data_IF_685848769442
#
_entry.id   IF_685848769442
#
_cell.length_a   1.000
_cell.length_b   1.000
_cell.length_c   1.000
_cell.angle_alpha   90.00
_cell.angle_beta   90.00
_cell.angle_gamma   90.00
#
_symmetry.space_group_name_H-M   'P 1'
#
loop_
_entity.id
_entity.type
_entity.pdbx_description
1 polymer ?
#
# COMPACT_ATOMS: atom_id res chain seq x y z
N UNK A 1 -2.10 -13.68 -17.48
CA UNK A 1 -2.33 -13.14 -16.56
C UNK A 1 -0.32 -13.49 -15.94
N UNK A 2 0.51 -12.71 -16.19
CA UNK A 2 1.41 -12.99 -14.86
C UNK A 2 1.02 -12.62 -13.53
N UNK A 3 1.87 -12.87 -12.52
CA UNK A 3 1.59 -13.23 -11.32
C UNK A 3 2.18 -11.73 -10.87
N UNK A 4 2.94 -10.79 -11.57
CA UNK A 4 3.55 -9.34 -11.51
C UNK A 4 2.16 -8.86 -12.07
N UNK A 5 1.65 -9.28 -13.22
CA UNK A 5 0.33 -8.22 -13.56
C UNK A 5 -1.12 -7.96 -12.71
N UNK A 6 -1.09 -9.48 -11.96
CA UNK A 6 -2.12 -9.65 -11.03
C UNK A 6 -1.61 -8.67 -10.03
N UNK A 7 -0.60 -8.70 -9.30
CA UNK A 7 0.15 -7.98 -8.05
C UNK A 7 -0.63 -6.43 -8.32
N UNK A 8 0.07 -6.06 -9.87
CA UNK A 8 0.20 -4.53 -10.34
C UNK A 8 -1.54 -4.52 -10.13
N UNK A 9 -2.17 -5.37 -10.66
CA UNK A 9 -3.65 -4.60 -10.97
C UNK A 9 -4.47 -4.58 -9.29
N UNK A 10 -4.36 -5.63 -8.60
CA UNK A 10 -4.53 -5.68 -6.83
C UNK A 10 -4.13 -4.69 -6.33
N UNK A 11 -2.60 -3.86 -6.29
CA UNK A 11 -2.00 -2.79 -5.42
C UNK A 11 -3.11 -1.49 -6.08
N UNK A 12 -3.17 -1.15 -7.88
CA UNK A 12 -3.88 0.16 -8.23
C UNK A 12 -4.43 -0.05 -7.29
N UNK A 13 -5.55 -0.77 -7.45
CA UNK A 13 -7.12 -0.77 -7.49
C UNK A 13 -6.88 0.67 -5.82
N UNK A 14 -5.93 0.30 -4.88
CA UNK A 14 -5.81 1.22 -3.87
C UNK A 14 -5.32 2.70 -4.07
N UNK A 15 -4.62 2.44 -5.32
CA UNK A 15 -3.97 4.18 -5.51
C UNK A 15 -4.69 5.24 -6.12
N UNK A 16 -5.06 6.16 -4.96
CA UNK A 16 -6.03 6.85 -4.44
C UNK A 16 -5.20 8.43 -4.11
N UNK A 17 -4.07 9.36 -5.06
CA UNK A 17 -3.39 10.20 -3.84
C UNK A 17 -4.50 11.74 -3.33
N UNK A 18 -4.49 11.60 -2.18
CA UNK A 18 -5.25 12.28 -1.80
C UNK A 18 -4.57 12.56 -0.29
N UNK A 19 -4.88 14.31 0.86
CA UNK A 19 -4.79 14.57 1.16
C UNK A 19 -6.17 14.30 2.31
N UNK A 20 -5.62 13.27 3.70
CA UNK A 20 -6.48 12.70 4.52
C UNK A 20 -7.27 14.15 5.36
N UNK A 21 -5.62 14.98 5.43
CA UNK A 21 -5.74 16.30 6.63
C UNK A 21 -4.85 17.24 6.02
N UNK A 22 -4.82 18.21 6.46
CA UNK A 22 -3.83 19.74 6.76
C UNK A 22 -2.27 18.67 7.25
N UNK A 23 -2.09 17.33 7.60
CA UNK A 23 -1.14 16.94 8.47
C UNK A 23 -0.64 15.60 7.99
N UNK A 24 -1.80 14.75 7.17
CA UNK A 24 -1.41 13.64 6.39
C UNK A 24 -2.01 13.23 5.25
N UNK A 25 -0.96 12.88 4.26
CA UNK A 25 -1.30 13.01 2.82
C UNK A 25 -1.34 10.79 2.50
N UNK A 26 -1.75 10.31 1.91
CA UNK A 26 -2.07 9.35 2.19
C UNK A 26 -2.65 8.55 0.40
N UNK A 27 -2.15 7.21 -0.10
CA UNK A 27 -2.34 6.19 -1.13
C UNK A 27 -2.04 7.18 -2.40
N UNK A 28 -0.93 7.39 -1.87
CA UNK A 28 -0.30 8.19 -3.48
C UNK A 28 0.89 7.14 -3.41
N UNK A 29 1.41 6.02 -2.88
CA UNK A 29 2.31 4.76 -2.84
C UNK A 29 1.26 3.78 -2.89
N UNK A 30 1.19 2.86 -3.48
CA UNK A 30 0.67 1.05 -3.35
C UNK A 30 1.88 0.23 -3.35
N UNK A 31 1.24 -1.13 -2.39
CA UNK A 31 1.92 -1.88 -2.84
C UNK A 31 1.22 -3.45 -2.60
N UNK A 32 1.81 -4.79 -3.20
CA UNK A 32 1.30 -5.87 -3.01
C UNK A 32 2.28 -6.76 -2.70
N UNK A 33 2.02 -7.66 -1.77
CA UNK A 33 2.98 -8.81 -1.57
C UNK A 33 1.91 -10.11 -2.12
N UNK A 34 3.01 -11.07 -2.55
CA UNK A 34 2.46 -12.25 -2.50
C UNK A 34 3.16 -13.33 -1.36
N UNK A 35 2.19 -14.20 -0.77
CA UNK A 35 3.03 -15.32 0.27
C UNK A 35 3.14 -16.06 -0.76
N UNK A 36 3.92 -17.39 0.09
CA UNK A 36 4.20 -18.76 -0.42
C UNK A 36 3.20 -19.77 -0.93
N UNK A 37 1.69 -19.50 -0.12
CA UNK A 37 0.68 -19.94 -0.15
C UNK A 37 0.12 -19.47 -1.37
N UNK A 38 0.05 -18.38 -2.11
CA UNK A 38 -0.33 -17.87 -3.18
C UNK A 38 -1.22 -16.37 -3.16
N UNK A 39 -1.51 -16.37 -1.59
CA UNK A 39 -2.11 -15.44 -1.07
C UNK A 39 -1.80 -13.70 -1.54
N UNK A 40 -2.07 -12.97 -2.05
CA UNK A 40 -1.68 -11.61 -2.24
C UNK A 40 -2.59 -10.48 -1.57
N UNK A 41 -1.36 -9.97 -0.80
CA UNK A 41 -1.91 -8.85 0.19
C UNK A 41 -1.52 -7.47 -0.38
N UNK A 42 -2.22 -6.48 -0.24
CA UNK A 42 -2.63 -4.97 -0.68
C UNK A 42 -2.09 -3.82 0.61
N UNK A 43 -1.46 -3.23 0.19
CA UNK A 43 -1.48 -1.73 1.44
C UNK A 43 -0.73 -0.74 0.90
N UNK A 44 -1.22 0.65 1.14
CA UNK A 44 -0.83 1.80 0.96
C UNK A 44 -0.19 2.72 1.75
N UNK A 45 0.55 3.29 1.35
CA UNK A 45 1.15 4.76 2.41
C UNK A 45 0.47 5.73 3.14
N UNK A 46 1.04 6.06 4.20
CA UNK A 46 0.84 7.29 4.93
C UNK A 46 1.88 7.96 5.71
N UNK A 47 1.70 9.69 5.22
CA UNK A 47 2.29 10.28 5.25
C UNK A 47 2.03 11.15 6.37
N UNK A 48 3.00 11.66 7.50
CA UNK A 48 2.49 12.84 8.11
C UNK A 48 3.57 13.38 7.71
N UNK A 49 3.22 15.31 8.05
CA UNK A 49 4.09 16.20 7.83
C UNK A 49 5.23 16.23 8.74
N UNK A 50 6.65 16.79 8.20
CA UNK A 50 7.72 16.72 9.32
C UNK A 50 8.23 15.59 9.87
N UNK A 51 8.08 13.88 9.05
CA UNK A 51 8.97 12.98 9.99
C UNK A 51 8.07 12.65 10.74
N UNK A 52 7.03 13.10 11.49
CA UNK A 52 5.89 12.25 12.42
C UNK A 52 5.85 11.03 12.10
N UNK A 53 5.16 10.58 11.25
CA UNK A 53 4.36 9.55 10.64
C UNK A 53 4.40 9.40 9.29
N UNK A 54 5.35 7.77 9.06
CA UNK A 54 5.91 7.74 8.01
C UNK A 54 5.35 5.98 7.64
N UNK A 55 4.50 5.56 7.27
CA UNK A 55 3.94 4.00 7.21
C UNK A 55 4.32 3.32 5.51
N UNK A 56 5.15 3.44 5.12
CA UNK A 56 5.56 2.47 3.73
C UNK A 56 4.45 1.78 3.14
N UNK A 57 3.45 1.66 2.01
CA UNK A 57 2.93 1.19 1.49
C UNK A 57 3.11 -0.80 1.45
N UNK A 58 4.22 -0.99 1.54
CA UNK A 58 4.57 -2.83 2.31
C UNK A 58 4.59 -2.88 3.32
N UNK A 59 4.90 -2.38 4.17
CA UNK A 59 4.42 -2.01 5.90
C UNK A 59 2.74 -2.83 6.11
N UNK A 60 1.87 -1.70 5.44
CA UNK A 60 1.36 -1.87 5.20
C UNK A 60 0.37 -2.98 4.73
N UNK A 61 1.15 -3.66 3.51
CA UNK A 61 0.43 -4.63 3.20
C UNK A 61 0.29 -6.06 4.11
N UNK A 62 2.26 -6.15 4.45
CA UNK A 62 2.45 -7.17 5.51
C UNK A 62 1.65 -7.48 6.89
N UNK A 63 1.18 -5.66 7.10
CA UNK A 63 0.37 -6.01 8.60
C UNK A 63 -0.93 -6.65 8.00
N UNK A 64 -2.11 -6.45 6.51
CA UNK A 64 -2.53 -7.48 6.40
C UNK A 64 -2.71 -8.60 6.30
N UNK A 65 -1.47 -9.52 6.52
CA UNK A 65 -1.18 -10.78 7.00
C UNK A 65 -1.46 -11.59 7.51
N UNK A 66 -1.57 -10.75 9.06
CA UNK A 66 -2.10 -11.27 9.73
C UNK A 66 -3.92 -10.87 10.29
#
# INVERSE_FOLDING_TARGET
>A
MDIWEKMYEEAQKLYNPHEVSDFVYANHVVAAVEAEDGQIFTGFCMEGTCGVFHLCAERAALFNMY
#
